data_IF_821135757356
#
_entry.id   IF_821135757356
#
_cell.length_a   1.000
_cell.length_b   1.000
_cell.length_c   1.000
_cell.angle_alpha   90.00
_cell.angle_beta   90.00
_cell.angle_gamma   90.00
#
_symmetry.space_group_name_H-M   'P 1'
#
loop_
_entity.id
_entity.type
_entity.pdbx_description
1 polymer ?
#
# COMPACT_ATOMS: atom_id res chain seq x y z
N UNK A 1 -23.41 -10.64 8.39
CA UNK A 1 -22.17 -9.92 7.48
C UNK A 1 -23.76 -8.94 6.44
N UNK A 2 -23.40 -7.81 6.16
CA UNK A 2 -23.81 -7.21 5.01
C UNK A 2 -24.15 -7.92 3.87
N UNK A 3 -25.20 -7.58 3.24
CA UNK A 3 -25.44 -7.46 1.75
C UNK A 3 -24.61 -7.19 0.93
N UNK A 4 -24.06 -5.91 1.07
CA UNK A 4 -23.33 -5.60 -0.04
C UNK A 4 -22.68 -4.66 0.23
N UNK A 5 -21.49 -4.03 -0.09
CA UNK A 5 -20.53 -2.78 0.15
C UNK A 5 -21.20 -1.93 0.70
N UNK A 6 -22.08 -1.03 -0.01
CA UNK A 6 -22.35 0.19 0.68
C UNK A 6 -23.09 -0.46 1.73
N UNK A 7 -23.94 -1.07 2.16
CA UNK A 7 -24.20 -1.24 3.49
C UNK A 7 -23.03 -2.01 4.66
N UNK A 8 -21.93 -2.25 4.20
CA UNK A 8 -20.46 -2.76 4.76
C UNK A 8 -19.93 -1.32 5.82
N UNK A 9 -19.92 -0.55 4.75
CA UNK A 9 -19.18 0.95 4.59
C UNK A 9 -20.35 1.40 5.73
N UNK A 10 -21.38 1.53 5.48
CA UNK A 10 -21.95 2.51 6.43
C UNK A 10 -22.33 1.74 7.78
N UNK A 11 -21.94 0.31 8.13
CA UNK A 11 -22.18 0.22 9.34
C UNK A 11 -20.92 0.23 9.99
N UNK A 12 -19.79 0.09 9.11
CA UNK A 12 -18.64 0.16 9.66
C UNK A 12 -18.13 1.36 10.03
N UNK A 13 -18.22 2.35 9.46
CA UNK A 13 -18.43 3.94 9.41
C UNK A 13 -18.95 4.44 10.61
N UNK A 14 -20.21 3.34 11.20
CA UNK A 14 -21.10 3.78 11.88
C UNK A 14 -20.46 3.14 13.36
N UNK A 15 -19.59 2.34 13.20
CA UNK A 15 -19.10 1.47 14.50
C UNK A 15 -17.24 2.05 15.00
N UNK A 16 -16.69 2.43 14.02
CA UNK A 16 -15.62 3.11 14.01
C UNK A 16 -15.46 4.15 12.84
N UNK A 17 -16.09 5.68 13.62
CA UNK A 17 -16.34 7.19 13.19
C UNK A 17 -14.65 7.57 12.36
N UNK A 18 -13.55 7.03 13.26
CA UNK A 18 -12.07 7.75 12.45
C UNK A 18 -11.68 6.13 12.84
N UNK A 19 -11.21 5.78 11.62
CA UNK A 19 -10.23 4.23 11.06
C UNK A 19 -8.81 4.54 10.65
N UNK A 20 -7.39 3.95 10.95
CA UNK A 20 -6.75 4.32 9.97
C UNK A 20 -6.28 2.83 9.76
N UNK A 21 -5.59 2.43 8.88
CA UNK A 21 -5.35 1.01 8.58
C UNK A 21 -3.89 1.43 7.90
N UNK A 22 -3.10 0.87 9.26
CA UNK A 22 -1.65 1.30 9.66
C UNK A 22 -0.65 0.67 8.06
N UNK A 23 -1.33 -0.04 7.09
CA UNK A 23 -0.98 -0.75 5.84
C UNK A 23 -1.14 0.38 4.73
N UNK A 24 -2.26 1.24 4.60
CA UNK A 24 -2.04 2.38 4.28
C UNK A 24 -0.82 3.62 4.52
N UNK A 25 -0.89 3.62 5.30
CA UNK A 25 -0.59 4.74 6.48
C UNK A 25 1.26 4.60 6.08
N UNK A 26 1.78 2.99 6.22
CA UNK A 26 2.97 2.45 5.64
C UNK A 26 3.70 2.98 4.83
N UNK A 27 2.28 3.02 3.34
CA UNK A 27 2.66 3.12 2.16
C UNK A 27 2.48 4.60 1.65
N UNK A 28 2.45 5.25 2.22
CA UNK A 28 1.88 6.78 2.55
C UNK A 28 3.61 7.39 1.06
N UNK A 29 3.34 8.19 0.42
CA UNK A 29 4.56 8.52 0.16
C UNK A 29 5.91 9.61 0.38
N UNK A 30 5.55 10.31 1.90
CA UNK A 30 6.33 10.56 2.41
C UNK A 30 7.33 9.22 2.88
N UNK A 31 6.88 8.63 3.92
CA UNK A 31 7.37 7.81 4.04
C UNK A 31 8.52 6.06 3.66
N UNK A 32 7.94 6.18 1.96
CA UNK A 32 8.53 5.62 1.14
C UNK A 32 9.81 5.80 1.35
N UNK A 33 10.42 7.29 0.65
CA UNK A 33 12.02 7.12 1.09
C UNK A 33 12.77 6.80 2.13
N UNK A 34 11.89 6.15 3.07
CA UNK A 34 12.70 5.73 4.71
C UNK A 34 12.83 4.31 4.76
N UNK A 35 12.11 3.77 3.74
CA UNK A 35 12.49 1.69 3.73
C UNK A 35 11.48 1.30 2.98
N UNK A 36 11.41 -0.23 3.14
CA UNK A 36 10.70 -0.56 2.98
C UNK A 36 9.21 -1.54 3.64
N UNK A 37 8.35 -0.29 4.08
CA UNK A 37 7.45 -0.67 5.00
C UNK A 37 5.97 -1.78 4.06
N UNK A 38 6.73 -2.16 3.51
CA UNK A 38 5.48 -3.30 2.69
C UNK A 38 5.62 -4.82 3.19
N UNK A 39 4.52 -5.88 3.36
CA UNK A 39 4.90 -6.84 4.01
C UNK A 39 3.95 -7.65 5.03
N UNK A 40 4.49 -8.51 5.76
CA UNK A 40 4.15 -8.51 7.00
C UNK A 40 4.09 -7.69 8.12
N UNK A 41 3.09 -7.57 9.07
CA UNK A 41 3.46 -6.48 9.71
C UNK A 41 5.09 -6.24 10.45
N UNK A 42 5.06 -7.70 11.15
CA UNK A 42 6.43 -7.62 11.64
C UNK A 42 7.51 -7.55 11.13
N UNK A 43 7.88 -7.50 10.09
CA UNK A 43 8.67 -7.37 8.71
C UNK A 43 8.59 -5.59 8.80
N UNK A 44 7.51 -5.33 8.58
CA UNK A 44 7.13 -3.36 8.90
C UNK A 44 7.82 -2.84 9.42
N UNK A 45 7.55 -3.66 10.72
CA UNK A 45 7.67 -2.78 12.05
C UNK A 45 9.50 -3.02 12.72
N UNK A 46 9.88 -4.14 12.31
CA UNK A 46 11.73 -4.43 12.19
C UNK A 46 12.53 -2.92 11.01
N UNK A 47 11.67 -3.24 9.90
CA UNK A 47 12.16 -1.81 8.84
C UNK A 47 12.02 -0.51 9.45
N UNK A 48 10.77 -0.53 10.21
CA UNK A 48 10.80 1.01 10.72
C UNK A 48 11.39 1.27 11.66
N UNK A 49 12.15 0.06 12.97
CA UNK A 49 13.24 -0.08 13.76
C UNK A 49 14.26 1.11 13.49
N UNK A 50 14.98 0.83 12.04
CA UNK A 50 16.11 1.01 11.66
C UNK A 50 15.94 2.63 11.21
N UNK A 51 14.45 2.93 11.51
CA UNK A 51 15.08 4.52 10.89
C UNK A 51 13.94 5.69 12.38
N UNK A 52 14.07 4.99 13.35
CA UNK A 52 13.46 5.60 14.64
C UNK A 52 13.75 6.98 14.55
N UNK A 53 14.54 7.36 14.38
CA UNK A 53 14.73 8.59 14.48
C UNK A 53 14.08 9.84 13.60
N UNK A 54 13.00 9.47 12.96
CA UNK A 54 12.04 9.94 12.44
C UNK A 54 10.84 9.80 13.18
N UNK A 55 10.37 9.00 14.28
CA UNK A 55 9.68 8.92 15.17
C UNK A 55 10.33 8.72 16.26
N UNK A 56 11.14 9.30 16.89
CA UNK A 56 11.40 9.69 18.42
C UNK A 56 11.02 9.39 19.58
N UNK A 57 9.63 9.67 19.72
CA UNK A 57 8.48 8.89 20.73
C UNK A 57 8.35 7.46 20.68
N UNK A 58 8.39 6.88 19.44
CA UNK A 58 8.24 5.26 19.55
C UNK A 58 9.50 4.18 19.76
N UNK A 59 9.25 4.01 20.98
CA UNK A 59 9.89 2.92 21.24
C UNK A 59 10.00 1.69 20.68
N UNK A 60 10.44 0.92 19.73
CA UNK A 60 10.56 -0.14 19.10
C UNK A 60 11.24 -1.12 20.33
N UNK A 61 11.82 -0.97 21.09
CA UNK A 61 12.81 -1.44 22.21
C UNK A 61 11.16 -2.43 23.22
N UNK A 62 11.32 -3.32 23.21
CA UNK A 62 10.13 -4.00 24.41
C UNK A 62 11.24 -3.98 25.55
N UNK A 63 10.53 -3.73 26.91
CA UNK A 63 11.24 -4.24 28.50
C UNK A 63 11.47 -5.69 28.53
N UNK A 64 12.45 -5.81 28.99
CA UNK A 64 13.05 -7.71 29.08
C UNK A 64 12.01 -8.10 29.88
N UNK A 65 10.93 -7.68 30.73
CA UNK A 65 10.09 -8.63 31.06
C UNK A 65 8.85 -8.69 30.28
N UNK A 66 8.86 -7.92 29.46
CA UNK A 66 7.32 -8.44 28.62
C UNK A 66 7.48 -9.70 27.50
N UNK A 67 6.49 -10.67 27.82
CA UNK A 67 6.21 -11.31 26.74
C UNK A 67 6.56 -11.12 26.01
N UNK A 68 7.18 -11.92 24.37
CA UNK A 68 8.00 -11.49 23.14
C UNK A 68 8.71 -9.99 23.24
N UNK A 69 9.04 -8.85 24.22
CA UNK A 69 9.86 -8.88 24.34
C UNK A 69 11.53 -8.62 23.71
N UNK A 70 11.95 -9.77 24.06
CA UNK A 70 13.09 -9.98 23.58
C UNK A 70 13.49 -11.35 22.98
N UNK A 71 14.21 -11.36 22.24
CA UNK A 71 15.33 -12.46 21.20
C UNK A 71 14.37 -13.56 20.57
N UNK A 72 14.48 -14.54 20.57
CA UNK A 72 14.06 -15.33 19.91
C UNK A 72 12.33 -15.42 20.15
N UNK A 73 12.04 -15.34 20.95
CA UNK A 73 10.14 -14.72 21.58
C UNK A 73 9.43 -14.17 20.79
N UNK A 74 10.03 -13.07 20.17
CA UNK A 74 9.12 -12.25 19.42
C UNK A 74 8.76 -12.90 18.29
N UNK A 75 9.27 -13.78 17.16
CA UNK A 75 8.54 -14.62 16.15
C UNK A 75 7.43 -15.13 16.91
N UNK A 76 7.52 -16.19 18.40
CA UNK A 76 6.61 -17.28 18.53
C UNK A 76 5.67 -16.57 19.59
N UNK A 77 5.48 -15.23 19.27
CA UNK A 77 4.18 -14.17 19.54
C UNK A 77 3.49 -13.37 18.28
N UNK A 78 4.47 -13.62 17.09
CA UNK A 78 3.74 -13.47 16.37
C UNK A 78 2.17 -14.18 15.76
N UNK A 79 1.56 -13.64 15.20
CA UNK A 79 -0.55 -14.43 15.20
C UNK A 79 -0.90 -14.08 16.77
N UNK A 80 -0.62 -13.45 17.80
CA UNK A 80 -1.42 -13.34 18.54
C UNK A 80 -1.57 -11.89 18.51
N UNK A 81 -3.10 -12.09 18.56
CA UNK A 81 -4.42 -10.86 17.99
C UNK A 81 -3.97 -9.41 19.25
N UNK A 82 -3.24 -9.72 20.88
CA UNK A 82 -3.07 -8.13 21.40
C UNK A 82 -1.40 -7.92 21.28
N UNK A 83 -0.72 -8.78 20.85
CA UNK A 83 0.38 -8.55 20.29
C UNK A 83 1.01 -8.05 19.14
N UNK A 84 0.07 -8.32 18.20
CA UNK A 84 -0.11 -7.47 16.37
C UNK A 84 -0.78 -6.45 16.76
N UNK A 85 -1.81 -6.08 17.66
CA UNK A 85 -2.35 -4.65 18.58
C UNK A 85 -1.60 -3.81 18.51
N UNK A 86 -0.66 -4.15 19.68
CA UNK A 86 0.80 -3.41 19.97
C UNK A 86 1.50 -3.30 19.01
N UNK A 87 2.11 -3.85 18.13
CA UNK A 87 2.78 -3.62 16.76
C UNK A 87 2.23 -2.83 15.92
N UNK A 88 0.85 -2.79 15.60
CA UNK A 88 -0.15 -2.29 14.62
C UNK A 88 -0.10 -0.91 15.65
N UNK A 89 -0.68 -0.49 16.73
CA UNK A 89 -0.03 0.77 18.00
C UNK A 89 1.51 1.50 17.26
N UNK A 90 2.13 0.87 17.28
CA UNK A 90 3.94 1.69 17.17
C UNK A 90 3.49 1.66 15.73
N UNK A 91 3.45 0.84 14.90
CA UNK A 91 3.34 1.72 13.08
C UNK A 91 2.34 2.70 13.15
N UNK A 92 0.97 3.07 13.91
CA UNK A 92 0.24 4.06 13.09
C UNK A 92 0.94 5.30 14.00
N UNK A 93 1.60 5.03 15.28
CA UNK A 93 2.44 6.29 15.95
C UNK A 93 3.50 6.73 15.02
N UNK A 94 4.71 5.57 14.11
CA UNK A 94 5.17 6.31 13.71
C UNK A 94 4.93 6.75 12.37
N UNK A 95 3.65 5.83 11.39
CA UNK A 95 3.32 6.56 10.08
C UNK A 95 2.82 8.09 10.74
N UNK A 96 1.94 8.31 12.21
CA UNK A 96 1.66 9.52 12.17
C UNK A 96 2.50 10.95 12.22
N UNK A 97 3.69 10.72 12.75
CA UNK A 97 4.86 11.53 13.19
C UNK A 97 5.20 11.88 12.02
N UNK A 98 6.06 10.30 11.07
CA UNK A 98 6.66 11.06 9.82
C UNK A 98 5.89 11.53 8.88
N UNK A 99 4.61 11.50 8.69
CA UNK A 99 3.71 12.13 7.77
C UNK A 99 3.58 13.80 8.45
N UNK A 100 3.23 14.10 9.41
CA UNK A 100 3.24 15.40 10.15
C UNK A 100 3.93 16.10 10.02
N UNK A 101 5.81 15.63 10.41
CA UNK A 101 6.94 15.69 10.06
C UNK A 101 7.35 16.41 8.44
N UNK A 102 6.83 15.71 7.76
CA UNK A 102 6.52 15.68 6.51
C UNK A 102 5.98 17.00 5.63
N UNK A 103 4.93 17.91 6.36
CA UNK A 103 3.84 18.44 6.74
C UNK A 103 2.43 17.72 5.70
N UNK A 104 2.29 16.43 6.11
CA UNK A 104 1.13 15.75 5.32
C UNK A 104 -0.06 15.45 6.76
N UNK A 105 -0.69 15.69 6.49
CA UNK A 105 -1.67 15.84 7.62
C UNK A 105 -2.21 13.66 7.59
N UNK A 106 -2.16 13.16 8.33
CA UNK A 106 -2.42 11.84 8.68
C UNK A 106 -4.20 11.82 8.65
N UNK A 107 -4.84 12.51 8.66
CA UNK A 107 -6.17 12.95 8.69
C UNK A 107 -6.77 12.79 7.08
N UNK A 108 -5.62 12.65 5.81
CA UNK A 108 -5.90 12.41 4.60
C UNK A 108 -6.32 11.15 4.54
N UNK A 109 -5.33 10.44 5.32
CA UNK A 109 -5.77 8.42 5.08
C UNK A 109 -6.79 7.91 5.88
N UNK A 110 -7.66 9.19 6.94
CA UNK A 110 -8.66 8.71 7.53
C UNK A 110 -9.76 7.93 6.88
N UNK A 111 -10.23 6.68 7.44
CA UNK A 111 -11.41 5.98 6.88
C UNK A 111 -10.87 5.63 5.71
N UNK A 112 -9.97 4.83 5.42
CA UNK A 112 -9.53 4.34 4.08
C UNK A 112 -8.90 2.81 4.41
N UNK A 113 -9.46 1.70 3.79
CA UNK A 113 -8.97 0.35 4.51
C UNK A 113 -8.13 0.13 3.34
N UNK A 114 -7.40 -0.98 3.43
CA UNK A 114 -6.42 -1.83 2.45
C UNK A 114 -7.30 -3.11 2.37
N UNK A 115 -6.84 -3.44 1.24
CA UNK A 115 -7.95 -4.77 0.50
C UNK A 115 -7.18 -5.78 0.08
N UNK A 116 -6.82 -7.07 1.15
CA UNK A 116 -5.56 -7.73 0.91
C UNK A 116 -5.50 -8.62 -0.37
N UNK A 117 -6.72 -8.33 -1.23
CA UNK A 117 -6.78 -9.26 -2.96
C UNK A 117 -7.26 -8.17 -3.66
N UNK A 118 -7.50 -7.28 -3.45
CA UNK A 118 -7.77 -5.89 -4.38
C UNK A 118 -7.27 -4.56 -4.61
N UNK A 119 -6.92 -4.01 -5.94
CA UNK A 119 -6.34 -2.72 -6.18
C UNK A 119 -6.76 -1.57 -5.84
N UNK A 120 -7.70 -1.14 -4.99
CA UNK A 120 -8.80 -0.71 -4.67
C UNK A 120 -9.04 -0.69 -3.48
N UNK A 121 -8.29 0.50 -2.80
CA UNK A 121 -8.67 0.81 -1.20
C UNK A 121 -10.26 1.01 -1.19
N UNK A 122 -10.34 0.80 -0.07
CA UNK A 122 -12.16 0.77 0.37
C UNK A 122 -12.57 2.21 1.17
N UNK A 123 -12.87 3.21 0.56
CA UNK A 123 -13.38 4.55 1.55
C UNK A 123 -14.40 4.07 2.14
N UNK A 124 -14.38 4.12 3.27
CA UNK A 124 -16.06 3.62 4.18
C UNK A 124 -16.77 5.10 4.09
N UNK A 125 -16.55 6.08 3.90
CA UNK A 125 -17.36 7.83 4.06
C UNK A 125 -18.10 8.39 2.42
N UNK A 126 -17.24 7.94 1.28
CA UNK A 126 -17.52 8.01 -0.35
C UNK A 126 -18.11 6.60 -0.71
N UNK A 127 -19.64 6.85 -1.65
CA UNK A 127 -20.09 5.83 -2.34
C UNK A 127 -18.57 5.27 -3.60
N UNK A 128 -17.79 6.27 -3.73
CA UNK A 128 -16.49 5.45 -4.50
C UNK A 128 -16.08 4.98 -3.69
N UNK A 129 -15.31 3.71 -4.09
CA UNK A 129 -14.22 3.13 -4.05
C UNK A 129 -13.28 3.63 -4.91
N UNK A 130 -11.74 3.86 -4.37
CA UNK A 130 -10.88 4.41 -5.24
C UNK A 130 -9.91 4.67 -4.16
N UNK A 131 -8.48 4.90 -4.81
CA UNK A 131 -7.20 5.89 -4.18
C UNK A 131 -7.26 7.32 -3.91
N UNK A 132 -7.71 7.73 -3.16
CA UNK A 132 -7.20 8.94 -3.27
C UNK A 132 -6.36 9.32 -3.99
N UNK A 133 -6.84 10.52 -4.46
CA UNK A 133 -5.68 10.41 -6.24
C UNK A 133 -4.90 11.67 -5.45
N UNK A 134 -3.69 10.98 -5.14
CA UNK A 134 -2.50 12.02 -5.28
C UNK A 134 -1.80 11.32 -6.71
N UNK A 135 -2.55 11.79 -7.69
CA UNK A 135 -3.19 11.34 -8.53
C UNK A 135 -3.00 9.93 -9.23
N UNK A 136 -3.91 9.53 -10.32
CA UNK A 136 -4.55 8.43 -10.80
C UNK A 136 -3.14 7.61 -11.50
N UNK A 137 -2.51 6.87 -10.10
CA UNK A 137 -1.70 5.89 -10.47
C UNK A 137 -1.87 4.76 -11.04
N UNK A 138 -1.62 4.83 -12.74
CA UNK A 138 -1.82 3.36 -13.06
C UNK A 138 -0.86 2.26 -12.66
N UNK A 139 -1.71 1.05 -12.52
CA UNK A 139 -1.38 0.13 -12.06
C UNK A 139 -0.91 -1.11 -13.20
N UNK A 140 0.51 -1.69 -12.78
CA UNK A 140 1.04 -2.69 -13.76
C UNK A 140 1.27 -4.24 -13.02
N UNK A 141 1.18 -4.82 -13.53
CA UNK A 141 1.00 -6.43 -12.88
C UNK A 141 2.14 -7.49 -14.11
N UNK A 142 2.82 -7.65 -12.95
CA UNK A 142 3.78 -8.85 -13.60
C UNK A 142 4.12 -10.04 -13.22
N UNK A 143 3.75 -11.27 -13.94
CA UNK A 143 4.11 -12.52 -13.77
C UNK A 143 4.82 -12.71 -12.79
N UNK A 144 4.74 -13.56 -11.52
CA UNK A 144 5.64 -14.01 -10.70
C UNK A 144 6.95 -15.21 -11.34
N UNK A 145 8.38 -14.28 -11.27
CA UNK A 145 9.05 -14.67 -11.74
C UNK A 145 10.29 -14.99 -10.28
N UNK A 146 10.87 -16.34 -10.27
CA UNK A 146 11.65 -16.43 -8.93
C UNK A 146 12.51 -15.60 -9.03
N UNK A 147 13.18 -14.53 -9.79
CA UNK A 147 14.10 -13.61 -9.55
C UNK A 147 13.59 -12.21 -9.37
N UNK A 148 12.08 -12.52 -9.86
CA UNK A 148 11.73 -11.16 -9.05
C UNK A 148 10.58 -10.80 -7.97
N UNK A 149 11.72 -11.05 -6.81
CA UNK A 149 10.66 -10.84 -5.35
C UNK A 149 10.49 -9.32 -5.10
N UNK A 150 9.28 -9.19 -4.08
CA UNK A 150 9.17 -7.71 -3.67
C UNK A 150 10.88 -6.98 -3.78
N UNK A 151 11.65 -7.18 -2.70
CA UNK A 151 12.50 -6.24 -2.51
C UNK A 151 13.75 -6.23 -3.85
N UNK A 152 13.33 -7.31 -4.30
CA UNK A 152 14.45 -7.32 -5.87
C UNK A 152 13.70 -5.86 -6.94
N UNK A 153 12.70 -6.40 -7.35
CA UNK A 153 11.80 -5.52 -7.88
C UNK A 153 11.56 -4.30 -7.07
N UNK A 154 11.77 -4.26 -5.55
CA UNK A 154 12.10 -2.36 -5.43
C UNK A 154 13.73 -1.69 -5.62
N UNK A 155 14.46 -2.33 -4.94
CA UNK A 155 15.92 -2.04 -5.31
C UNK A 155 15.97 -1.75 -6.42
N UNK A 156 15.76 -2.56 -7.53
CA UNK A 156 15.20 -2.22 -8.90
C UNK A 156 14.83 -1.01 -9.80
N UNK A 157 13.46 -0.41 -8.74
CA UNK A 157 12.95 0.56 -9.22
C UNK A 157 13.10 2.00 -8.41
N UNK A 158 14.07 1.54 -7.64
CA UNK A 158 14.78 2.63 -7.14
C UNK A 158 15.87 3.22 -7.20
N UNK A 159 16.54 1.75 -8.28
CA UNK A 159 18.20 2.62 -8.83
C UNK A 159 17.75 3.97 -9.91
N UNK A 160 16.41 3.80 -10.18
CA UNK A 160 15.76 4.28 -11.37
C UNK A 160 15.12 5.69 -10.85
N UNK A 161 14.89 5.71 -9.75
CA UNK A 161 13.94 6.98 -8.81
C UNK A 161 12.36 6.81 -8.95
N UNK A 162 11.95 5.34 -9.20
CA UNK A 162 10.72 4.48 -9.48
C UNK A 162 10.66 4.63 -7.87
N UNK A 163 9.72 5.23 -7.17
CA UNK A 163 8.58 4.57 -6.00
C UNK A 163 7.59 4.27 -6.12
N UNK A 164 7.51 3.47 -5.80
CA UNK A 164 6.19 2.61 -6.47
C UNK A 164 6.01 1.46 -5.06
N UNK A 165 4.48 1.64 -4.13
CA UNK A 165 4.21 0.23 -3.73
C UNK A 165 3.90 -1.04 -4.36
N UNK A 166 4.52 -2.01 -4.20
CA UNK A 166 4.74 -3.39 -4.55
C UNK A 166 3.65 -4.33 -4.01
N UNK A 167 2.72 -5.21 -4.47
CA UNK A 167 1.73 -6.17 -3.99
C UNK A 167 1.75 -7.77 -4.48
N UNK A 168 2.55 -8.31 -3.50
CA UNK A 168 1.96 -9.73 -4.32
C UNK A 168 0.43 -10.09 -4.52
N UNK A 169 0.37 -10.81 -5.43
CA UNK A 169 -0.86 -11.26 -6.07
C UNK A 169 -1.67 -12.80 -6.16
N UNK A 170 -0.51 -13.62 -5.21
CA UNK A 170 -0.27 -15.53 -5.30
C UNK A 170 0.13 -15.71 -6.73
N UNK A 171 -0.34 -14.93 -7.93
CA UNK A 171 0.67 -15.38 -9.31
C UNK A 171 1.55 -14.54 -9.66
N UNK A 172 1.88 -13.13 -9.13
CA UNK A 172 2.84 -12.16 -9.71
C UNK A 172 2.59 -11.24 -8.59
N UNK A 173 2.97 -10.01 -9.05
CA UNK A 173 2.90 -8.33 -8.50
C UNK A 173 2.36 -7.74 -8.97
N UNK A 174 2.04 -6.71 -8.34
CA UNK A 174 1.74 -5.43 -8.78
C UNK A 174 2.14 -4.11 -8.54
N UNK A 175 2.27 -3.99 -9.33
CA UNK A 175 3.08 -2.42 -9.34
C UNK A 175 2.16 -1.10 -9.05
N UNK A 176 2.90 -0.16 -8.48
CA UNK A 176 2.01 0.98 -8.46
C UNK A 176 3.12 1.95 -8.27
N UNK A 177 3.50 2.98 -9.65
CA UNK A 177 3.65 3.80 -9.03
C UNK A 177 2.82 4.89 -8.00
N UNK A 178 4.14 5.81 -7.17
CA UNK A 178 4.02 6.55 -6.55
C UNK A 178 4.17 7.97 -6.35
N UNK A 179 3.81 9.34 -6.17
CA UNK A 179 5.11 10.60 -5.90
C UNK A 179 5.21 10.63 -7.49
N UNK A 180 6.17 11.69 -7.87
CA UNK A 180 6.85 11.91 -8.87
C UNK A 180 7.54 10.62 -9.62
N UNK A 181 7.04 9.52 -9.71
CA UNK A 181 7.09 8.51 -10.73
C UNK A 181 5.71 8.55 -11.60
N UNK A 182 4.65 8.95 -10.60
CA UNK A 182 3.24 8.84 -11.76
C UNK A 182 3.59 9.69 -12.90
N UNK A 183 4.24 10.65 -13.12
CA UNK A 183 4.71 11.69 -14.24
C UNK A 183 5.75 11.33 -14.98
N UNK A 184 6.73 9.90 -14.84
CA UNK A 184 7.69 9.86 -15.66
C UNK A 184 7.68 9.70 -16.56
N UNK A 185 7.86 10.21 -18.11
CA UNK A 185 6.94 10.24 -19.37
C UNK A 185 7.68 8.52 -20.03
N UNK A 186 8.65 7.83 -19.58
CA UNK A 186 9.28 6.82 -20.16
C UNK A 186 8.98 6.06 -19.08
N UNK A 187 8.27 5.75 -18.19
CA UNK A 187 8.37 4.98 -16.84
C UNK A 187 7.83 3.72 -17.27
N UNK A 188 7.15 3.44 -17.89
CA UNK A 188 6.70 1.49 -18.62
C UNK A 188 7.72 1.02 -19.19
N UNK A 189 9.00 1.90 -19.80
CA UNK A 189 10.06 1.81 -20.63
C UNK A 189 11.20 1.26 -19.87
N UNK A 190 11.11 2.06 -18.92
CA UNK A 190 12.35 2.28 -17.69
C UNK A 190 12.44 0.83 -16.61
N UNK A 191 10.78 0.49 -16.17
CA UNK A 191 10.37 -0.60 -15.63
C UNK A 191 10.93 -1.79 -16.00
N UNK A 192 10.06 -1.85 -17.43
CA UNK A 192 10.53 -3.10 -18.00
C UNK A 192 12.06 -2.64 -18.19
N UNK A 193 12.89 -2.30 -18.93
CA UNK A 193 14.34 -2.66 -19.19
C UNK A 193 14.77 -2.66 -17.65
N UNK A 194 14.41 -1.95 -16.03
CA UNK A 194 14.98 -2.32 -15.06
C UNK A 194 14.87 -3.82 -14.44
N UNK A 195 13.78 -3.85 -14.85
CA UNK A 195 13.48 -5.94 -13.94
C UNK A 195 13.34 -6.81 -15.10
N UNK A 196 13.46 -6.53 -16.73
CA UNK A 196 14.35 -7.44 -17.44
C UNK A 196 15.79 -7.76 -16.95
N UNK A 197 15.85 -6.51 -17.10
CA UNK A 197 17.96 -6.79 -16.34
C UNK A 197 17.99 -7.63 -15.36
N UNK A 198 17.19 -7.88 -14.32
CA UNK A 198 17.45 -8.78 -13.32
C UNK A 198 17.23 -10.21 -13.58
N UNK A 199 16.23 -10.47 -14.59
CA UNK A 199 16.08 -11.72 -14.54
C UNK A 199 16.82 -12.51 -16.13
N UNK A 200 17.63 -11.46 -16.80
CA UNK A 200 18.07 -11.57 -17.90
C UNK A 200 16.97 -12.41 -19.27
N UNK A 201 15.73 -11.70 -18.72
CA UNK A 201 14.80 -12.11 -19.71
C UNK A 201 13.42 -10.99 -19.70
N UNK A 202 12.96 -10.95 -21.27
CA UNK A 202 12.12 -9.83 -20.98
C UNK A 202 10.52 -9.84 -20.23
N UNK A 203 10.71 -8.83 -19.54
CA UNK A 203 9.42 -8.76 -18.33
C UNK A 203 8.77 -7.83 -19.34
N UNK A 204 7.24 -8.67 -19.02
CA UNK A 204 6.04 -7.82 -19.64
C UNK A 204 5.10 -7.26 -18.36
N UNK A 205 4.88 -6.16 -18.58
CA UNK A 205 4.20 -5.07 -17.86
C UNK A 205 2.46 -5.21 -18.51
N UNK A 206 2.03 -5.80 -17.54
CA UNK A 206 -0.02 -5.40 -18.10
C UNK A 206 -0.61 -4.62 -17.25
N UNK A 207 -0.63 -3.36 -18.13
CA UNK A 207 -1.44 -2.15 -17.43
C UNK A 207 -2.96 -2.62 -16.88
N UNK A 208 -3.54 -2.58 -15.87
CA UNK A 208 -4.64 -2.75 -15.28
C UNK A 208 -5.23 -1.26 -15.42
N UNK A 209 -6.29 -1.27 -15.85
CA UNK A 209 -7.07 -0.11 -16.30
C UNK A 209 -8.15 -0.22 -14.74
N UNK A 210 -7.88 1.10 -13.89
CA UNK A 210 -8.92 0.98 -13.10
C UNK A 210 -10.17 1.80 -13.52
N UNK A 211 -11.26 1.41 -14.48
CA UNK A 211 -12.21 1.78 -14.48
C UNK A 211 -13.26 1.62 -13.37
N UNK A 212 -13.30 3.28 -13.47
CA UNK A 212 -14.44 4.16 -12.37
C UNK A 212 -16.06 3.98 -13.12
N UNK A 213 -16.99 3.75 -12.21
CA UNK A 213 -18.00 3.64 -12.94
C UNK A 213 -18.17 4.52 -13.82
N UNK A 214 -18.24 6.12 -13.77
CA UNK A 214 -18.36 6.98 -14.06
C UNK A 214 -18.08 6.85 -16.02
N UNK A 215 -17.10 6.26 -16.63
CA UNK A 215 -17.08 5.62 -17.70
C UNK A 215 -17.83 4.82 -18.26
N UNK A 216 -18.27 4.11 -17.16
CA UNK A 216 -19.62 2.97 -17.98
C UNK A 216 -20.71 3.18 -18.23
N UNK A 217 -20.93 4.40 -17.75
CA UNK A 217 -22.40 5.56 -17.77
C UNK A 217 -22.41 6.08 -19.46
N UNK A 218 -21.38 6.60 -19.79
CA UNK A 218 -20.88 7.14 -20.82
C UNK A 218 -21.09 6.38 -22.25
N UNK A 219 -20.33 4.54 -22.13
CA UNK A 219 -20.46 3.57 -23.27
C UNK A 219 -22.11 3.48 -23.22
N UNK A 220 -22.29 3.59 -22.54
CA UNK A 220 -23.96 3.06 -22.14
C UNK A 220 -25.15 3.97 -22.99
N UNK A 221 -24.50 5.46 -22.91
CA UNK A 221 -25.67 6.84 -23.29
C UNK A 221 -25.37 6.69 -25.20
N UNK A 222 -23.46 6.75 -25.56
CA UNK A 222 -23.41 6.79 -26.86
C UNK A 222 -24.11 5.72 -27.44
N UNK A 223 -24.05 4.27 -27.29
CA UNK A 223 -24.74 3.39 -27.67
C UNK A 223 -26.76 3.48 -27.93
N UNK A 224 -26.95 4.26 -27.57
CA UNK A 224 -28.48 4.63 -27.52
C UNK A 224 -28.65 5.51 -28.53
N UNK A 225 -28.06 6.59 -28.71
CA UNK A 225 -28.49 7.44 -29.78
C UNK A 225 -27.72 7.09 -31.48
N UNK A 226 -27.50 6.43 -31.77
CA UNK A 226 -27.55 6.14 -33.23
C UNK A 226 -28.41 5.29 -33.46
N UNK A 227 -29.91 5.96 -34.25
CA UNK A 227 -30.57 5.07 -35.02
C UNK A 227 -31.75 6.33 -35.32
N UNK A 228 -31.37 7.10 -36.51
CA UNK A 228 -32.71 7.89 -36.91
C UNK A 228 -33.29 7.19 -37.86
#
# INVERSE_FOLDING_TARGET
>A
MPLNLQSFKSLAHRHFPSLFDTRILSCAEPLQGLGDFSGKLWNVVDEISKVSTIGPYVSFKFDSTFSGGCGSTQTSMTHNAAFDSLLTGKLFAFAKYGLENANTSVKVYENILSTYATLKSIYLVSRMDGMKRETAAVVYYISNKPALRVDIIRKALESCKITAVILYRGHGYTIQPIGAACQMPNLVQTMIKVLSAKVHEKVELYQIELRTRAAIKEERESDCTGET
#
